data_IF_692817561401
#
_entry.id   IF_692817561401
#
_cell.length_a   1.000
_cell.length_b   1.000
_cell.length_c   1.000
_cell.angle_alpha   90.00
_cell.angle_beta   90.00
_cell.angle_gamma   90.00
#
_symmetry.space_group_name_H-M   'P 1'
#
loop_
_entity.id
_entity.type
_entity.pdbx_description
1 polymer ?
#
# COMPACT_ATOMS: atom_id res chain seq x y z
N UNK A 1 2.46 18.91 -5.82
CA UNK A 1 1.28 18.09 -5.24
C UNK A 1 0.54 17.11 -6.14
N UNK A 2 0.55 15.50 -6.27
CA UNK A 2 -0.36 15.16 -7.03
C UNK A 2 -1.79 15.20 -6.75
N UNK A 3 -2.13 15.11 -7.98
CA UNK A 3 -3.80 15.38 -8.41
C UNK A 3 -4.11 14.35 -7.84
N UNK A 4 -4.74 14.51 -6.58
CA UNK A 4 -5.33 13.74 -5.41
C UNK A 4 -6.72 13.15 -6.05
N UNK A 5 -7.62 14.12 -7.41
CA UNK A 5 -8.56 14.05 -7.27
C UNK A 5 -9.04 12.59 -8.21
N UNK A 6 -7.74 13.01 -9.45
CA UNK A 6 -7.32 11.65 -10.52
C UNK A 6 -6.73 10.89 -9.80
N UNK A 7 -6.10 10.23 -8.87
CA UNK A 7 -5.71 9.37 -8.19
C UNK A 7 -7.25 8.39 -8.14
N UNK A 8 -8.01 8.92 -7.04
CA UNK A 8 -9.04 8.59 -6.30
C UNK A 8 -9.72 7.87 -7.57
N UNK A 9 -10.50 8.98 -8.45
CA UNK A 9 -11.04 8.47 -9.78
C UNK A 9 -10.91 7.35 -10.37
N UNK A 10 -9.53 7.26 -10.77
CA UNK A 10 -8.73 6.03 -11.55
C UNK A 10 -9.02 5.08 -10.41
N UNK A 11 -8.58 5.05 -9.46
CA UNK A 11 -8.70 3.90 -8.27
C UNK A 11 -10.04 3.01 -7.82
N UNK A 12 -11.09 4.39 -7.84
CA UNK A 12 -12.21 3.39 -7.60
C UNK A 12 -13.01 3.37 -8.94
N UNK A 13 -12.54 3.58 -10.09
CA UNK A 13 -13.40 2.44 -11.55
C UNK A 13 -12.30 1.62 -11.76
N UNK A 14 -11.78 1.16 -11.13
CA UNK A 14 -10.93 -0.75 -10.86
C UNK A 14 -11.25 -1.47 -10.34
N UNK A 15 -11.89 -2.80 -10.71
CA UNK A 15 -12.37 -4.04 -9.76
C UNK A 15 -11.46 -4.41 -8.64
N UNK A 16 -12.21 -4.83 -7.32
CA UNK A 16 -11.57 -5.05 -6.62
C UNK A 16 -10.20 -5.88 -6.06
N UNK A 17 -9.89 -6.75 -7.38
CA UNK A 17 -8.58 -7.50 -6.98
C UNK A 17 -7.64 -6.51 -7.50
N UNK A 18 -7.96 -5.13 -8.70
CA UNK A 18 -6.87 -4.51 -9.26
C UNK A 18 -6.51 -3.40 -8.37
N UNK A 19 -7.41 -2.96 -7.18
CA UNK A 19 -7.65 -1.59 -6.46
C UNK A 19 -6.71 -2.03 -5.47
N UNK A 20 -6.72 -3.05 -4.38
CA UNK A 20 -5.99 -4.26 -4.14
C UNK A 20 -4.20 -4.69 -4.38
N UNK A 21 -4.39 -4.75 -5.92
CA UNK A 21 -3.01 -4.62 -6.70
C UNK A 21 -2.54 -3.23 -6.50
N UNK A 22 -3.37 -2.62 -6.55
CA UNK A 22 -2.60 -1.05 -6.37
C UNK A 22 -2.16 -0.30 -5.61
N UNK A 23 -2.85 -1.02 -4.16
CA UNK A 23 -2.43 -0.61 -2.80
C UNK A 23 -1.09 -1.33 -2.56
N UNK A 24 -1.07 -2.81 -3.27
CA UNK A 24 0.11 -3.37 -2.85
C UNK A 24 1.26 -3.03 -3.57
N UNK A 25 1.60 -2.37 -4.93
CA UNK A 25 1.88 -1.59 -5.53
C UNK A 25 2.71 -0.34 -5.07
N UNK A 26 1.67 0.56 -4.36
CA UNK A 26 1.57 1.52 -3.83
C UNK A 26 2.73 1.37 -2.32
N UNK A 27 2.44 0.14 -1.62
CA UNK A 27 3.21 -0.04 -0.31
C UNK A 27 4.70 -0.34 -1.08
N UNK A 28 4.83 -1.61 -1.93
CA UNK A 28 6.00 -1.94 -2.73
C UNK A 28 6.48 -0.55 -3.37
N UNK A 29 6.29 0.17 -3.75
CA UNK A 29 6.79 1.26 -4.25
C UNK A 29 7.63 2.52 -2.97
N UNK A 30 7.22 2.48 -1.57
CA UNK A 30 7.00 2.91 -0.61
C UNK A 30 7.92 1.99 0.47
N UNK A 31 8.32 0.48 0.53
CA UNK A 31 9.24 -0.20 0.40
C UNK A 31 10.47 0.30 -0.23
N UNK A 32 10.70 0.57 -1.29
CA UNK A 32 12.05 1.31 -2.40
C UNK A 32 12.65 2.21 -1.77
N UNK A 33 12.00 3.45 -2.17
CA UNK A 33 12.32 4.36 -1.47
C UNK A 33 12.41 4.69 0.09
N UNK A 34 11.78 4.11 1.09
CA UNK A 34 12.27 4.01 2.62
C UNK A 34 13.35 3.42 2.35
N UNK A 35 14.28 2.34 1.55
CA UNK A 35 15.95 1.97 1.41
C UNK A 35 16.37 3.67 0.40
N UNK A 36 16.23 4.16 0.15
CA UNK A 36 16.97 5.43 -0.26
C UNK A 36 17.29 6.59 0.27
N UNK A 37 18.21 6.77 1.14
CA UNK A 37 18.66 8.35 1.88
C UNK A 37 18.15 9.63 1.35
N UNK A 38 18.28 9.51 -0.43
CA UNK A 38 17.38 10.75 -0.75
C UNK A 38 15.61 10.92 -0.87
N UNK A 39 15.13 10.14 -0.38
CA UNK A 39 13.62 9.99 -0.31
C UNK A 39 12.98 10.60 -0.04
N UNK A 40 13.26 11.41 1.40
CA UNK A 40 12.53 12.08 2.32
C UNK A 40 11.32 13.16 2.03
N UNK A 41 11.16 13.50 0.38
CA UNK A 41 10.28 14.44 0.12
C UNK A 41 9.32 13.24 -0.41
N UNK A 42 9.53 11.96 -0.79
CA UNK A 42 8.85 11.36 -1.36
C UNK A 42 7.94 10.47 -0.75
N UNK A 43 8.38 9.92 0.24
CA UNK A 43 7.87 8.95 1.45
C UNK A 43 6.44 9.48 2.17
N UNK A 44 6.63 10.73 2.47
CA UNK A 44 5.45 11.34 2.93
C UNK A 44 4.07 11.04 1.99
N UNK A 45 4.35 11.51 1.03
CA UNK A 45 3.63 11.69 -0.67
C UNK A 45 3.17 9.97 -0.76
N UNK A 46 3.97 9.34 -0.82
CA UNK A 46 3.24 7.78 -0.89
C UNK A 46 2.49 7.22 0.49
N UNK A 47 2.72 7.54 1.38
CA UNK A 47 2.31 7.07 2.84
C UNK A 47 0.50 7.91 2.56
N UNK A 48 0.49 9.14 2.07
CA UNK A 48 -0.53 10.24 2.06
C UNK A 48 -1.60 9.13 0.73
N UNK A 49 -1.00 8.62 0.01
CA UNK A 49 -1.21 7.80 -1.22
C UNK A 49 -2.09 6.53 -0.51
N UNK A 50 -1.52 5.40 0.20
CA UNK A 50 -1.76 4.41 0.76
C UNK A 50 -2.50 4.56 1.49
N UNK A 51 -2.72 5.50 2.50
CA UNK A 51 -3.88 6.19 3.34
C UNK A 51 -5.41 5.93 2.40
N UNK A 52 -5.00 7.02 1.36
CA UNK A 52 -5.94 6.95 0.42
C UNK A 52 -6.61 5.72 0.24
N UNK A 53 -5.83 4.85 -0.79
CA UNK A 53 -6.45 3.68 -0.78
C UNK A 53 -6.82 2.89 0.12
N UNK A 54 -6.14 2.91 1.19
CA UNK A 54 -7.00 2.27 2.54
C UNK A 54 -8.38 2.43 2.79
N UNK A 55 -8.41 4.03 2.71
CA UNK A 55 -9.61 4.36 3.31
C UNK A 55 -10.70 4.54 2.24
N UNK A 56 -10.53 4.61 0.87
CA UNK A 56 -11.38 3.85 -0.33
C UNK A 56 -12.20 2.91 -0.18
N UNK A 57 -10.85 1.72 0.21
CA UNK A 57 -11.51 0.42 0.39
C UNK A 57 -12.09 0.00 1.40
N UNK A 58 -11.83 0.26 2.87
CA UNK A 58 -13.03 0.55 3.59
C UNK A 58 -14.15 1.33 3.58
N UNK A 59 -14.27 2.12 3.33
CA UNK A 59 -15.53 2.55 2.70
C UNK A 59 -16.63 1.68 1.80
N UNK A 60 -15.87 0.50 1.00
CA UNK A 60 -16.58 -0.31 0.37
C UNK A 60 -17.08 -1.66 0.66
N UNK A 61 -16.73 -1.50 2.48
CA UNK A 61 -17.24 -2.55 3.22
C UNK A 61 -16.33 -4.21 2.49
N UNK A 62 -15.68 -3.75 2.29
CA UNK A 62 -14.28 -4.73 1.70
C UNK A 62 -14.36 -5.94 2.62
N UNK A 63 -14.53 -7.33 2.43
CA UNK A 63 -14.29 -8.63 3.50
C UNK A 63 -12.80 -8.56 3.93
N UNK A 64 -12.10 -7.57 3.32
CA UNK A 64 -10.73 -7.68 4.18
C UNK A 64 -10.60 -6.51 5.07
N UNK A 65 -12.04 -5.90 5.87
CA UNK A 65 -12.10 -4.75 6.43
C UNK A 65 -10.97 -4.79 8.16
N UNK A 66 -10.76 -5.76 8.45
CA UNK A 66 -10.17 -6.11 9.68
C UNK A 66 -8.73 -6.19 9.34
N UNK A 67 -8.08 -6.57 8.16
CA UNK A 67 -6.58 -6.11 7.62
C UNK A 67 -6.23 -4.43 7.06
N UNK A 68 -7.48 -4.50 6.53
CA UNK A 68 -7.09 -2.80 5.94
C UNK A 68 -7.41 -1.94 7.30
N UNK A 69 -8.05 -2.22 8.11
CA UNK A 69 -8.15 -1.32 9.25
C UNK A 69 -6.42 -1.51 10.57
N UNK A 70 -5.83 -2.71 10.65
CA UNK A 70 -4.87 -3.20 10.60
C UNK A 70 -3.66 -2.17 10.07
N UNK A 71 -3.77 -2.27 8.72
CA UNK A 71 -2.71 -1.35 7.35
C UNK A 71 -2.99 0.46 7.74
N UNK A 72 -4.45 0.32 8.05
CA UNK A 72 -4.99 1.96 8.62
C UNK A 72 -3.84 2.77 9.36
N UNK A 73 -3.86 1.71 10.61
CA UNK A 73 -3.40 1.85 12.03
C UNK A 73 -1.61 2.25 12.21
N UNK A 74 -1.18 1.18 10.63
CA UNK A 74 0.41 1.21 10.89
C UNK A 74 1.10 2.38 9.77
N UNK A 75 0.18 2.92 8.88
CA UNK A 75 0.25 3.93 8.28
C UNK A 75 0.10 5.34 8.88
N UNK A 76 -0.92 5.55 9.53
CA UNK A 76 -1.02 6.76 10.24
C UNK A 76 0.18 6.53 11.31
N UNK A 77 0.59 5.79 12.06
CA UNK A 77 1.57 5.43 12.80
C UNK A 77 2.73 5.85 12.45
N UNK A 78 3.16 5.62 11.24
CA UNK A 78 4.59 6.22 10.04
C UNK A 78 4.34 8.17 9.67
N UNK A 79 3.10 8.04 9.64
CA UNK A 79 2.93 9.36 8.88
C UNK A 79 3.19 10.71 10.19
N UNK A 80 3.01 9.99 11.67
CA UNK A 80 3.54 10.52 12.93
C UNK A 80 5.31 10.61 13.21
N UNK A 81 5.82 9.80 12.52
CA UNK A 81 7.30 9.04 13.28
C UNK A 81 8.37 9.13 12.10
N UNK A 82 8.06 9.74 10.76
CA UNK A 82 8.94 9.82 9.60
C UNK A 82 9.88 10.67 9.79
N UNK A 83 10.49 11.48 11.11
CA UNK A 83 11.53 12.23 10.70
C UNK A 83 12.56 11.44 11.60
N UNK A 84 12.27 10.47 12.27
CA UNK A 84 13.42 9.30 13.02
C UNK A 84 13.88 7.94 12.09
N UNK A 85 15.00 8.30 11.82
CA UNK A 85 16.37 7.35 11.16
C UNK A 85 15.88 5.55 11.31
N UNK A 86 15.93 5.01 12.48
CA UNK A 86 15.46 3.85 12.92
C UNK A 86 14.48 3.10 12.19
N UNK A 87 12.99 4.20 12.63
CA UNK A 87 12.10 3.82 11.51
C UNK A 87 11.83 3.78 10.54
N UNK A 88 12.54 4.63 9.16
CA UNK A 88 12.68 3.81 8.20
C UNK A 88 13.10 2.79 7.63
N UNK A 89 14.12 1.93 8.52
CA UNK A 89 14.65 0.74 8.20
C UNK A 89 13.42 0.11 8.58
N UNK A 90 12.55 0.51 9.80
CA UNK A 90 11.37 -0.60 10.41
C UNK A 90 10.35 -0.65 9.43
N UNK A 91 9.99 0.84 8.79
CA UNK A 91 9.14 1.32 7.80
C UNK A 91 9.12 0.05 6.09
N UNK A 92 10.46 0.34 5.86
CA UNK A 92 10.95 -1.12 4.66
C UNK A 92 10.84 -2.56 4.93
N UNK A 93 10.72 -3.01 6.52
CA UNK A 93 10.50 -3.85 6.19
C UNK A 93 9.05 -4.34 6.61
N UNK A 94 7.84 -3.40 7.04
CA UNK A 94 6.53 -3.81 7.29
C UNK A 94 5.85 -3.18 6.36
N UNK A 95 6.41 -2.31 4.96
CA UNK A 95 5.65 -2.35 3.59
C UNK A 95 6.29 -3.64 2.84
N UNK A 96 7.07 -4.26 3.28
CA UNK A 96 6.96 -5.64 2.19
C UNK A 96 5.97 -6.82 3.00
N UNK A 97 6.19 -6.57 3.72
CA UNK A 97 5.16 -7.40 4.32
C UNK A 97 3.59 -7.33 4.09
N UNK A 98 3.65 -6.02 4.27
CA UNK A 98 2.25 -5.66 4.09
C UNK A 98 1.72 -5.68 2.23
N UNK A 99 2.65 -5.09 1.60
CA UNK A 99 2.42 -5.57 -0.26
C UNK A 99 2.61 -6.91 -0.02
N UNK A 100 2.77 -7.66 0.46
CA UNK A 100 3.25 -9.18 0.31
C UNK A 100 1.19 -9.33 0.25
N UNK A 101 1.39 -9.36 1.65
CA UNK A 101 -0.37 -9.83 2.10
C UNK A 101 -1.54 -9.07 1.08
N UNK A 102 -0.96 -7.50 1.08
CA UNK A 102 -2.34 -7.09 0.19
C UNK A 102 -2.45 -7.96 -1.74
N UNK A 103 -1.07 -8.32 -2.14
CA UNK A 103 -0.99 -8.57 -3.01
C UNK A 103 -1.57 -10.50 -3.38
N UNK A 104 -1.57 -11.15 -1.96
CA UNK A 104 -1.95 -12.36 -1.96
C UNK A 104 -3.62 -11.69 -1.64
N UNK A 105 -4.33 -11.43 -0.64
CA UNK A 105 -5.59 -10.83 -0.92
C UNK A 105 -6.62 -10.24 -2.39
N UNK A 106 -5.43 -9.84 -3.02
CA UNK A 106 -6.20 -9.67 -4.60
C UNK A 106 -6.73 -10.50 -5.10
N UNK A 107 -5.85 -11.67 -5.11
CA UNK A 107 -5.69 -12.92 -5.95
C UNK A 107 -4.73 -12.98 -7.32
N UNK A 108 -4.11 -11.53 -7.27
CA UNK A 108 -3.95 -11.33 -8.90
C UNK A 108 -2.12 -12.50 -9.50
N UNK A 109 -2.05 -12.75 -7.90
CA UNK A 109 -0.96 -13.87 -8.25
C UNK A 109 -1.57 -15.25 -8.77
N UNK A 110 -1.85 -15.22 -9.71
CA UNK A 110 -2.00 -16.31 -10.71
C UNK A 110 -1.11 -17.75 -10.19
N UNK A 111 -1.23 -18.46 -9.64
CA UNK A 111 -0.57 -19.39 -9.30
C UNK A 111 -0.01 -20.60 -10.49
N UNK A 112 1.09 -19.77 -10.74
CA UNK A 112 1.42 -20.62 -12.29
C UNK A 112 1.64 -21.90 -11.87
N UNK A 113 0.40 -22.98 -11.40
CA UNK A 113 0.41 -23.60 -12.08
C UNK A 113 1.05 -24.15 -13.48
N UNK A 114 2.28 -24.16 -13.66
CA UNK A 114 2.88 -25.09 -15.01
C UNK A 114 2.31 -26.39 -14.65
N UNK A 115 0.21 -26.69 -14.87
CA UNK A 115 0.27 -28.14 -15.34
C UNK A 115 -0.13 -28.18 -17.25
N UNK A 116 0.77 -28.98 -17.69
CA UNK A 116 0.59 -29.67 -18.37
C UNK A 116 2.01 -29.62 -18.88
N UNK A 117 2.89 -30.92 -20.06
CA UNK A 117 2.14 -32.73 -19.32
C UNK A 117 3.40 -32.80 -19.87
#
# INVERSE_FOLDING_TARGET
MPNWNAIEASFLNQQMSQQLGELAASLARLKSWSKNNASSRIIPVLLSENLLYVNLLQKQNHPYHVELTQLQGLLQRWVNQVNNSTEIANLASIAATCSERVLDMSGLLVVADSKTA
#
